data_IF_191661764524
#
_entry.id   IF_191661764524
#
_cell.length_a   1.000
_cell.length_b   1.000
_cell.length_c   1.000
_cell.angle_alpha   90.00
_cell.angle_beta   90.00
_cell.angle_gamma   90.00
#
_symmetry.space_group_name_H-M   'P 1'
#
loop_
_entity.id
_entity.type
_entity.pdbx_description
1 polymer ?
#
# COMPACT_ATOMS: atom_id res chain seq x y z
N UNK A 1 -31.34 32.68 -24.62
CA UNK A 1 -29.86 33.34 -23.48
C UNK A 1 -30.09 32.27 -21.99
N UNK A 2 -31.30 32.24 -21.56
CA UNK A 2 -31.33 31.35 -20.05
C UNK A 2 -31.24 30.16 -19.96
N UNK A 3 -30.89 29.10 -21.29
CA UNK A 3 -30.33 28.50 -20.97
C UNK A 3 -28.94 28.16 -21.28
N UNK A 4 -28.11 28.95 -21.94
CA UNK A 4 -26.53 29.26 -21.69
C UNK A 4 -26.30 29.54 -20.76
N UNK A 5 -26.72 30.40 -19.69
CA UNK A 5 -26.22 30.74 -18.13
C UNK A 5 -26.58 29.80 -17.31
N UNK A 6 -27.30 28.50 -17.40
CA UNK A 6 -27.61 27.54 -16.86
C UNK A 6 -26.45 26.66 -16.82
N UNK A 7 -26.02 26.57 -18.10
CA UNK A 7 -24.92 25.71 -18.45
C UNK A 7 -23.61 25.84 -18.10
N UNK A 8 -22.93 27.10 -18.54
CA UNK A 8 -21.94 27.76 -17.99
C UNK A 8 -21.58 27.46 -16.46
N UNK A 9 -22.52 27.46 -15.41
CA UNK A 9 -22.79 27.66 -14.05
C UNK A 9 -22.59 26.21 -13.45
N UNK A 10 -23.24 25.45 -14.19
CA UNK A 10 -23.18 23.72 -14.50
C UNK A 10 -21.75 22.67 -14.46
N UNK A 11 -21.18 23.46 -15.51
CA UNK A 11 -19.47 23.01 -16.10
C UNK A 11 -18.38 23.82 -14.99
N UNK A 12 -18.61 24.84 -14.43
CA UNK A 12 -18.59 25.22 -13.04
C UNK A 12 -18.18 24.80 -11.80
N UNK A 13 -19.57 23.84 -11.49
CA UNK A 13 -19.23 22.87 -10.31
C UNK A 13 -18.93 21.91 -10.52
N UNK A 14 -18.50 21.17 -11.61
CA UNK A 14 -18.01 19.97 -12.07
C UNK A 14 -16.37 20.30 -12.07
N UNK A 15 -16.11 21.13 -12.44
CA UNK A 15 -14.54 21.61 -12.17
C UNK A 15 -14.18 22.12 -10.82
N UNK A 16 -15.25 22.73 -9.96
CA UNK A 16 -15.27 22.95 -8.90
C UNK A 16 -14.58 21.58 -7.93
N UNK A 17 -15.16 20.48 -8.29
CA UNK A 17 -16.13 19.51 -7.63
C UNK A 17 -14.85 18.61 -7.80
N UNK A 18 -13.91 18.32 -8.94
CA UNK A 18 -12.56 18.01 -9.68
C UNK A 18 -11.40 18.49 -8.52
N UNK A 19 -11.56 20.01 -8.95
CA UNK A 19 -10.51 20.88 -8.20
C UNK A 19 -10.55 20.14 -7.00
N UNK A 20 -11.56 20.25 -5.84
CA UNK A 20 -11.51 20.13 -4.45
C UNK A 20 -11.02 18.29 -4.18
N UNK A 21 -11.29 17.62 -4.93
CA UNK A 21 -10.59 16.49 -5.00
C UNK A 21 -9.37 16.50 -5.10
N UNK A 22 -8.79 16.66 -6.32
CA UNK A 22 -7.72 16.90 -6.71
C UNK A 22 -6.63 17.64 -5.62
N UNK A 23 -7.31 18.42 -5.21
CA UNK A 23 -6.53 19.65 -3.69
C UNK A 23 -6.61 18.66 -2.51
N UNK A 24 -7.49 17.81 -2.78
CA UNK A 24 -7.62 16.61 -1.38
C UNK A 24 -6.72 15.60 -1.52
N UNK A 25 -6.65 15.62 -2.96
CA UNK A 25 -5.43 14.25 -2.99
C UNK A 25 -3.91 14.94 -2.57
N UNK A 26 -3.36 15.71 -3.40
CA UNK A 26 -2.72 16.34 -3.05
C UNK A 26 -2.06 16.81 -1.81
N UNK A 27 -3.23 17.49 -0.80
CA UNK A 27 -2.58 17.57 0.48
C UNK A 27 -2.59 16.26 1.00
N UNK A 28 -3.06 14.91 0.48
CA UNK A 28 -2.74 13.25 1.12
C UNK A 28 -1.38 12.94 0.90
N UNK A 29 -1.00 13.30 -0.75
CA UNK A 29 0.41 12.84 -1.26
C UNK A 29 1.37 13.63 -0.38
N UNK A 30 1.39 15.10 -0.14
CA UNK A 30 2.21 15.79 1.05
C UNK A 30 2.35 15.35 1.88
N UNK A 31 0.90 14.71 2.64
CA UNK A 31 1.37 14.62 3.96
C UNK A 31 1.84 13.41 3.90
N UNK A 32 2.30 11.95 2.90
CA UNK A 32 2.34 10.65 2.69
C UNK A 32 3.86 11.15 2.79
N UNK A 33 4.29 12.41 1.95
CA UNK A 33 5.67 12.19 1.73
C UNK A 33 6.50 13.15 2.03
N UNK A 34 5.61 14.24 3.41
CA UNK A 34 6.24 13.98 4.84
C UNK A 34 6.27 13.23 5.71
N UNK A 35 5.39 11.87 5.38
CA UNK A 35 5.78 10.98 6.92
C UNK A 35 6.80 10.44 6.31
N UNK A 36 7.05 9.84 5.20
CA UNK A 36 7.85 9.21 4.64
C UNK A 36 9.39 9.41 4.85
N UNK A 37 9.29 11.38 4.36
CA UNK A 37 10.52 11.96 4.99
C UNK A 37 11.08 11.49 6.30
N UNK A 38 10.17 12.13 7.06
CA UNK A 38 10.29 11.88 8.92
C UNK A 38 10.43 10.29 8.82
N UNK A 39 9.78 9.48 8.01
CA UNK A 39 10.44 7.93 8.56
C UNK A 39 12.22 7.80 8.15
N UNK A 40 12.17 7.92 6.94
CA UNK A 40 13.54 8.25 6.36
C UNK A 40 14.51 8.63 7.12
N UNK A 41 14.30 9.65 7.78
CA UNK A 41 15.16 10.29 8.75
C UNK A 41 14.88 9.63 10.19
N UNK A 42 13.65 9.07 11.05
CA UNK A 42 14.17 7.96 11.70
C UNK A 42 15.01 6.75 11.43
N UNK A 43 14.70 6.27 10.41
CA UNK A 43 15.50 5.32 10.02
C UNK A 43 17.29 5.55 10.06
N UNK A 44 17.42 6.97 9.55
CA UNK A 44 18.95 7.02 9.25
C UNK A 44 19.52 6.94 10.83
N UNK A 45 18.39 8.12 11.81
CA UNK A 45 19.08 8.36 12.67
C UNK A 45 19.32 6.74 13.50
N UNK A 46 17.83 5.78 13.58
CA UNK A 46 18.28 4.50 14.61
C UNK A 46 19.65 3.89 13.74
N UNK A 47 19.58 3.70 12.44
CA UNK A 47 20.48 3.18 12.02
C UNK A 47 22.36 4.17 12.17
N UNK A 48 22.46 4.96 12.64
CA UNK A 48 23.59 6.03 13.17
C UNK A 48 23.37 5.18 14.88
N UNK A 49 22.66 5.16 15.48
CA UNK A 49 22.30 4.55 16.95
C UNK A 49 22.89 3.20 17.16
N UNK A 50 22.60 2.45 16.05
CA UNK A 50 22.87 0.65 15.86
C UNK A 50 24.26 1.12 15.67
N UNK A 51 24.78 1.87 14.56
CA UNK A 51 26.32 1.84 14.11
C UNK A 51 27.30 2.17 15.91
N UNK A 52 26.81 3.26 16.21
CA UNK A 52 27.29 3.49 17.61
C UNK A 52 27.27 2.08 18.68
N UNK A 53 26.27 1.95 19.26
CA UNK A 53 25.94 0.40 19.92
C UNK A 53 26.60 -0.29 19.33
N UNK A 54 26.76 -1.34 17.97
CA UNK A 54 27.73 -1.87 17.41
C UNK A 54 29.25 -2.03 17.79
N UNK A 55 29.48 -0.56 17.46
CA UNK A 55 30.57 -0.23 17.97
C UNK A 55 31.11 -0.67 19.71
N UNK A 56 30.48 -0.51 20.26
CA UNK A 56 30.47 -0.56 21.50
C UNK A 56 29.96 -1.96 22.07
N UNK A 57 29.06 -2.80 21.25
CA UNK A 57 28.79 -4.33 21.39
C UNK A 57 30.66 -4.32 21.00
N UNK A 58 30.71 -4.85 20.28
CA UNK A 58 31.99 -5.13 19.32
C UNK A 58 33.60 -4.69 19.95
N UNK A 59 33.90 -3.75 20.84
CA UNK A 59 34.60 -3.47 21.92
C UNK A 59 34.37 -4.09 23.09
N UNK A 60 33.04 -4.79 23.77
CA UNK A 60 32.72 -5.31 25.15
C UNK A 60 33.21 -6.60 25.06
N UNK A 61 32.80 -7.37 23.53
CA UNK A 61 33.40 -8.82 23.07
C UNK A 61 34.55 -8.64 23.05
N UNK A 62 35.38 -7.57 22.73
CA UNK A 62 36.95 -8.15 22.54
C UNK A 62 37.25 -8.17 23.45
N UNK A 63 36.98 -6.85 24.23
CA UNK A 63 37.57 -7.38 25.61
C UNK A 63 36.88 -8.34 26.43
N UNK A 64 36.41 -9.16 26.25
CA UNK A 64 35.73 -10.08 27.07
C UNK A 64 36.28 -11.52 26.41
N UNK A 65 36.95 -11.37 25.09
CA UNK A 65 37.83 -12.29 24.35
C UNK A 65 37.06 -13.35 23.74
N UNK A 66 35.19 -12.92 23.61
CA UNK A 66 34.15 -13.33 22.98
C UNK A 66 34.04 -12.93 21.39
N UNK A 67 35.14 -12.29 21.10
CA UNK A 67 34.76 -11.86 19.95
C UNK A 67 35.55 -12.77 18.79
N UNK A 68 34.66 -13.19 17.51
CA UNK A 68 35.30 -13.38 16.49
C UNK A 68 34.76 -12.32 15.73
N UNK A 69 35.86 -11.35 14.76
CA UNK A 69 35.12 -10.16 14.03
C UNK A 69 34.11 -10.49 13.01
N UNK A 70 34.43 -11.73 12.30
CA UNK A 70 33.96 -11.99 11.20
C UNK A 70 32.42 -12.39 11.70
N UNK A 71 32.11 -13.20 12.37
CA UNK A 71 30.96 -13.84 12.88
C UNK A 71 30.29 -12.30 12.69
N UNK A 72 30.49 -11.45 13.99
CA UNK A 72 30.28 -10.29 14.49
C UNK A 72 29.93 -9.11 13.36
N UNK A 73 30.60 -9.15 12.41
CA UNK A 73 30.54 -8.65 10.73
C UNK A 73 29.45 -8.76 10.48
N UNK A 74 29.20 -10.11 9.79
CA UNK A 74 28.30 -10.80 9.06
C UNK A 74 26.74 -10.40 10.16
N UNK A 75 26.82 -10.62 11.22
CA UNK A 75 25.67 -10.70 12.17
C UNK A 75 25.18 -8.99 11.85
N UNK A 76 25.77 -7.72 12.10
CA UNK A 76 25.30 -7.00 11.60
C UNK A 76 24.89 -6.23 10.55
N UNK A 77 25.76 -6.85 9.47
CA UNK A 77 25.52 -6.89 8.07
C UNK A 77 24.14 -7.15 7.91
N UNK A 78 23.82 -8.58 8.15
CA UNK A 78 22.10 -9.09 7.91
C UNK A 78 21.08 -8.22 8.69
N UNK A 79 21.21 -7.71 9.94
CA UNK A 79 20.33 -6.84 10.50
C UNK A 79 20.00 -5.27 9.87
N UNK A 80 21.19 -4.70 9.28
CA UNK A 80 21.20 -3.66 8.46
C UNK A 80 20.44 -4.06 7.28
N UNK A 81 20.85 -5.42 6.52
CA UNK A 81 19.93 -5.63 5.29
C UNK A 81 18.22 -5.82 5.40
N UNK A 82 17.47 -6.35 6.82
CA UNK A 82 16.81 -6.74 6.92
C UNK A 82 15.74 -5.31 7.11
N UNK A 83 16.60 -4.49 7.23
CA UNK A 83 16.00 -3.24 7.73
C UNK A 83 16.12 -2.86 6.81
N UNK A 84 17.11 -2.22 5.77
CA UNK A 84 17.07 -2.10 4.25
C UNK A 84 15.98 -2.21 3.34
N UNK A 85 15.18 -3.90 3.53
CA UNK A 85 14.45 -4.33 2.74
C UNK A 85 13.09 -4.09 3.68
N UNK A 86 12.96 -3.63 4.78
CA UNK A 86 11.57 -2.74 5.04
C UNK A 86 11.47 -1.87 4.83
N UNK A 87 12.35 -0.49 4.59
CA UNK A 87 12.03 0.79 4.04
C UNK A 87 11.93 0.52 2.63
N UNK A 88 12.26 -0.73 1.87
CA UNK A 88 12.07 -0.29 0.78
C UNK A 88 10.51 -0.94 0.46
N UNK A 89 9.55 -1.62 1.19
CA UNK A 89 9.14 -2.42 1.16
C UNK A 89 7.94 -0.87 1.55
N UNK A 90 7.92 -0.22 2.21
CA UNK A 90 7.19 1.22 2.71
C UNK A 90 6.89 2.19 1.51
N UNK A 91 8.55 2.06 0.84
CA UNK A 91 8.46 3.17 -0.51
C UNK A 91 7.84 2.66 -1.46
N UNK A 92 8.07 1.15 -2.01
CA UNK A 92 7.12 0.25 -2.73
C UNK A 92 5.23 0.49 -2.49
N UNK A 93 4.97 0.57 -1.63
CA UNK A 93 3.64 0.63 -0.54
C UNK A 93 3.08 2.43 -0.99
N UNK A 94 4.36 2.90 -0.66
CA UNK A 94 3.20 4.39 -0.81
C UNK A 94 3.38 4.74 -2.52
N UNK A 95 4.68 4.39 -3.04
CA UNK A 95 4.68 5.08 -4.67
C UNK A 95 3.40 4.48 -5.47
N UNK A 96 2.74 2.89 -4.84
CA UNK A 96 1.82 2.11 -5.34
C UNK A 96 0.76 2.84 -5.37
N UNK A 97 0.27 3.68 -3.88
CA UNK A 97 -0.63 4.16 -3.51
C UNK A 97 -0.82 5.27 -4.20
N UNK A 98 0.40 5.88 -4.58
CA UNK A 98 0.32 7.62 -5.24
C UNK A 98 0.10 7.25 -6.65
N UNK A 99 0.18 6.06 -7.31
CA UNK A 99 -0.45 5.63 -8.57
C UNK A 99 -1.48 5.55 -8.52
N UNK A 100 -2.41 4.34 -7.66
CA UNK A 100 -3.53 4.19 -7.70
C UNK A 100 -4.33 5.50 -7.18
N UNK A 101 -4.01 6.56 -6.79
CA UNK A 101 -4.71 7.46 -6.72
C UNK A 101 -4.97 8.28 -8.18
N UNK A 102 -3.48 8.79 -9.13
CA UNK A 102 -3.60 9.16 -10.33
C UNK A 102 -4.52 8.37 -11.06
N UNK A 103 -4.68 6.94 -10.85
CA UNK A 103 -5.64 6.22 -11.51
C UNK A 103 -6.70 7.05 -11.57
N UNK A 104 -7.15 6.33 -10.21
CA UNK A 104 -8.47 7.10 -9.59
C UNK A 104 -9.27 8.38 -10.07
N UNK A 105 -8.26 9.47 -9.81
CA UNK A 105 -8.70 10.81 -10.51
C UNK A 105 -9.33 10.81 -11.39
N UNK A 106 -8.09 10.17 -12.54
CA UNK A 106 -8.53 10.00 -13.79
C UNK A 106 -9.98 9.50 -14.21
N UNK A 107 -10.71 8.59 -13.29
CA UNK A 107 -11.97 7.70 -13.64
C UNK A 107 -12.85 8.46 -12.99
N UNK A 108 -12.44 9.22 -11.75
CA UNK A 108 -13.48 9.85 -11.32
C UNK A 108 -14.07 11.45 -12.33
N UNK A 109 -12.82 11.74 -13.10
CA UNK A 109 -12.94 13.28 -13.86
C UNK A 109 -13.48 11.94 -15.11
N UNK A 110 -13.60 11.23 -15.75
CA UNK A 110 -14.14 10.92 -16.66
C UNK A 110 -16.08 10.11 -16.42
N UNK A 111 -15.79 10.06 -15.04
CA UNK A 111 -17.07 9.74 -14.21
C UNK A 111 -18.32 10.87 -14.32
N UNK A 112 -17.27 11.70 -13.76
CA UNK A 112 -18.17 13.33 -13.65
C UNK A 112 -18.42 13.73 -15.08
N UNK A 113 -17.71 13.75 -15.87
CA UNK A 113 -18.32 14.18 -16.98
C UNK A 113 -19.73 14.09 -17.70
N UNK A 114 -19.03 12.28 -17.85
CA UNK A 114 -20.58 11.26 -18.43
C UNK A 114 -21.28 11.81 -16.72
N UNK A 115 -21.31 12.07 -15.94
CA UNK A 115 -22.73 12.48 -15.05
C UNK A 115 -23.44 13.46 -15.46
N UNK A 116 -22.58 14.77 -16.07
CA UNK A 116 -22.99 15.92 -16.54
C UNK A 116 -23.84 15.48 -17.64
N UNK A 117 -23.15 15.06 -18.38
CA UNK A 117 -24.23 14.60 -19.63
C UNK A 117 -25.62 14.20 -18.96
N UNK A 118 -25.37 13.24 -18.28
CA UNK A 118 -26.46 12.29 -17.97
C UNK A 118 -27.81 13.20 -17.26
N UNK A 119 -27.05 14.26 -16.17
CA UNK A 119 -28.24 14.93 -15.30
C UNK A 119 -28.95 16.06 -16.47
N UNK A 120 -28.14 16.31 -17.90
CA UNK A 120 -28.58 17.29 -18.56
C UNK A 120 -29.66 16.73 -19.18
N UNK A 121 -29.75 15.34 -19.42
CA UNK A 121 -30.70 14.70 -20.34
C UNK A 121 -31.56 13.62 -19.19
N UNK A 122 -31.51 13.98 -17.97
CA UNK A 122 -32.42 13.76 -16.94
C UNK A 122 -31.99 12.29 -16.40
N UNK A 123 -31.32 11.44 -16.62
CA UNK A 123 -30.89 10.23 -16.50
C UNK A 123 -30.61 9.11 -15.24
N UNK A 124 -31.55 9.02 -14.54
CA UNK A 124 -31.92 9.20 -12.98
C UNK A 124 -30.96 7.86 -12.17
N UNK A 125 -30.84 6.97 -13.57
CA UNK A 125 -29.90 5.58 -13.47
C UNK A 125 -28.57 5.78 -13.19
N UNK A 126 -28.10 6.86 -14.24
CA UNK A 126 -26.75 7.01 -14.05
C UNK A 126 -26.17 7.92 -13.17
N UNK A 127 -26.60 8.50 -12.45
CA UNK A 127 -26.42 9.49 -11.19
C UNK A 127 -26.64 8.34 -9.94
N UNK A 128 -27.32 7.18 -9.90
CA UNK A 128 -27.36 6.17 -9.44
C UNK A 128 -25.99 5.52 -9.15
N UNK A 129 -25.47 4.72 -10.38
CA UNK A 129 -24.00 4.42 -10.85
C UNK A 129 -22.84 5.46 -10.32
N UNK A 130 -22.91 6.79 -10.64
CA UNK A 130 -21.98 7.64 -10.43
C UNK A 130 -21.73 7.70 -8.57
N UNK A 131 -22.69 7.64 -7.83
CA UNK A 131 -22.95 7.50 -6.47
C UNK A 131 -22.50 6.45 -5.84
N UNK A 132 -22.80 5.05 -6.58
CA UNK A 132 -22.16 3.79 -6.34
C UNK A 132 -20.56 3.73 -6.43
N UNK A 133 -20.10 4.17 -7.64
CA UNK A 133 -18.72 4.70 -8.34
C UNK A 133 -17.98 5.26 -6.99
N UNK A 134 -18.72 6.29 -6.65
CA UNK A 134 -18.07 7.18 -5.71
C UNK A 134 -17.36 6.88 -4.13
N UNK A 135 -18.73 6.45 -4.05
CA UNK A 135 -18.72 5.16 -2.50
C UNK A 135 -17.47 4.39 -2.60
N UNK A 136 -17.08 3.62 -3.94
CA UNK A 136 -16.27 2.44 -3.54
C UNK A 136 -14.94 3.00 -3.85
N UNK A 137 -14.93 4.49 -4.70
CA UNK A 137 -13.50 5.04 -4.64
C UNK A 137 -13.24 5.11 -3.02
N UNK A 138 -14.41 5.93 -2.05
CA UNK A 138 -13.80 5.76 -0.66
C UNK A 138 -13.25 4.84 0.39
N UNK A 139 -14.19 4.24 -0.13
CA UNK A 139 -13.98 2.86 1.19
C UNK A 139 -12.60 2.44 0.70
N UNK A 140 -12.69 1.95 -1.09
CA UNK A 140 -11.24 1.51 -1.02
C UNK A 140 -9.59 2.74 -0.35
N UNK A 141 -9.97 3.55 -0.85
CA UNK A 141 -8.93 4.33 -0.42
C UNK A 141 -8.36 4.52 1.12
N UNK A 142 -9.87 4.41 1.42
CA UNK A 142 -9.53 4.60 3.55
C UNK A 142 -9.04 2.73 3.68
N UNK A 143 -9.31 1.85 3.05
CA UNK A 143 -8.71 0.33 3.47
C UNK A 143 -7.37 0.55 3.22
N UNK A 144 -6.74 1.28 1.93
CA UNK A 144 -5.79 2.08 1.53
C UNK A 144 -4.91 2.31 2.39
N UNK A 145 -4.95 3.86 2.97
CA UNK A 145 -4.45 4.63 4.12
C UNK A 145 -4.22 3.70 5.06
N UNK A 146 -5.37 2.66 5.81
CA UNK A 146 -5.13 1.81 6.87
C UNK A 146 -3.99 0.65 6.98
N UNK A 147 -4.13 -0.24 5.88
CA UNK A 147 -3.01 -0.99 5.53
C UNK A 147 -1.40 -0.23 5.10
N UNK A 148 -1.52 1.10 4.91
CA UNK A 148 0.12 1.75 4.85
C UNK A 148 -0.10 1.79 6.45
N UNK A 149 -0.73 2.79 7.36
CA UNK A 149 -0.35 3.02 8.75
C UNK A 149 -0.14 1.46 9.60
N UNK A 150 -1.01 0.58 9.04
CA UNK A 150 -0.57 -0.46 9.79
C UNK A 150 1.24 -1.23 9.70
N UNK A 151 1.20 -1.06 7.94
CA UNK A 151 2.68 -1.32 7.96
C UNK A 151 3.28 -0.48 8.14
N UNK A 152 3.65 0.55 8.31
CA UNK A 152 4.59 1.72 8.84
C UNK A 152 4.49 1.62 10.58
N UNK A 153 3.68 1.12 11.02
CA UNK A 153 3.56 0.81 12.57
C UNK A 153 3.98 -0.52 12.84
N UNK A 154 4.43 -1.55 11.89
CA UNK A 154 4.93 -3.33 12.26
C UNK A 154 6.21 -2.76 12.01
N UNK A 155 6.83 -2.25 10.70
CA UNK A 155 7.73 -1.39 11.25
C UNK A 155 9.29 -0.88 11.88
N UNK A 156 8.06 0.43 12.42
CA UNK A 156 8.52 1.10 13.64
C UNK A 156 8.66 -0.06 14.61
N UNK A 157 7.87 -0.29 15.43
CA UNK A 157 7.94 -1.41 16.33
C UNK A 157 8.87 -2.60 16.22
N UNK A 158 9.14 -2.74 14.81
CA UNK A 158 10.68 -3.56 14.80
C UNK A 158 11.85 -3.02 15.22
N UNK A 159 12.32 -1.84 14.14
CA UNK A 159 12.76 -0.94 14.58
C UNK A 159 13.11 -0.73 16.11
N UNK A 160 12.00 -0.20 16.73
CA UNK A 160 12.36 -0.25 18.64
C UNK A 160 12.84 -1.75 19.29
N UNK A 161 12.06 -2.13 18.78
CA UNK A 161 12.46 -3.91 19.96
C UNK A 161 13.83 -4.21 19.00
N UNK A 162 14.61 -4.13 17.72
CA UNK A 162 15.67 -4.47 18.06
C UNK A 162 16.78 -3.41 18.50
N UNK A 163 16.61 -2.40 18.60
CA UNK A 163 17.16 -0.92 19.35
C UNK A 163 17.18 -1.38 20.91
N UNK A 164 16.02 -1.41 20.87
CA UNK A 164 15.62 -2.13 22.87
C UNK A 164 16.54 -3.06 23.03
N UNK A 165 16.76 -4.19 22.62
CA UNK A 165 17.70 -5.39 22.89
C UNK A 165 19.09 -5.44 22.73
N UNK A 166 19.07 -4.47 21.34
CA UNK A 166 20.59 -3.76 21.49
C UNK A 166 20.90 -3.18 23.03
N UNK A 167 20.14 -1.80 23.25
CA UNK A 167 20.33 -1.58 24.68
C UNK A 167 20.86 -2.70 25.97
N UNK A 168 19.59 -3.28 26.03
CA UNK A 168 19.69 -4.77 27.27
C UNK A 168 20.91 -5.78 27.00
N UNK A 169 21.08 -6.04 25.53
CA UNK A 169 23.05 -6.28 25.40
C UNK A 169 24.26 -5.68 25.68
N UNK A 170 24.03 -4.65 25.38
CA UNK A 170 25.19 -3.24 26.06
C UNK A 170 25.13 -3.23 27.91
N UNK A 171 23.65 -3.30 28.44
CA UNK A 171 23.64 -3.22 29.68
C UNK A 171 24.22 -4.46 30.87
N UNK A 172 24.29 -5.36 29.81
CA UNK A 172 25.18 -6.65 30.37
C UNK A 172 26.70 -6.49 30.17
N UNK A 173 27.67 -5.85 29.73
CA UNK A 173 29.23 -5.18 29.82
C UNK A 173 29.89 -6.37 29.93
N UNK A 174 30.01 -6.70 30.51
CA UNK A 174 31.18 -7.75 30.86
C UNK A 174 30.94 -9.32 31.24
N UNK A 175 29.31 -9.32 30.92
CA UNK A 175 28.59 -10.75 31.01
C UNK A 175 28.47 -11.34 29.34
N UNK A 176 28.59 -10.01 28.82
CA UNK A 176 28.23 -10.07 27.21
C UNK A 176 28.91 -11.53 26.60
N UNK A 177 28.59 -11.96 25.88
CA UNK A 177 28.68 -13.03 24.59
C UNK A 177 28.29 -12.94 23.52
N UNK A 178 29.32 -13.77 22.58
CA UNK A 178 28.80 -13.67 21.33
C UNK A 178 27.44 -14.55 20.91
N UNK A 179 27.10 -15.48 21.79
CA UNK A 179 25.72 -16.53 21.76
C UNK A 179 24.62 -15.64 22.15
N UNK A 180 24.95 -14.73 22.96
CA UNK A 180 23.89 -13.49 23.70
C UNK A 180 23.20 -12.86 22.39
N UNK A 181 23.64 -12.12 21.33
CA UNK A 181 23.68 -11.82 20.39
C UNK A 181 23.69 -12.51 19.23
N UNK A 182 23.85 -14.06 19.06
CA UNK A 182 23.42 -14.83 18.39
C UNK A 182 22.13 -15.29 18.43
N UNK A 183 21.29 -15.17 19.85
CA UNK A 183 20.53 -16.28 20.24
C UNK A 183 19.02 -14.84 20.12
N UNK A 184 19.83 -13.14 20.14
CA UNK A 184 18.70 -12.37 19.93
C UNK A 184 18.53 -12.37 18.65
N UNK A 185 19.48 -12.70 17.72
CA UNK A 185 19.47 -12.40 16.06
C UNK A 185 18.67 -13.55 15.55
N UNK A 186 18.83 -14.76 16.09
CA UNK A 186 17.55 -15.77 15.91
C UNK A 186 16.18 -15.57 15.77
N UNK A 187 16.06 -15.11 17.67
CA UNK A 187 14.32 -14.40 17.42
C UNK A 187 13.99 -13.26 16.60
N UNK A 188 14.86 -12.52 15.90
CA UNK A 188 14.67 -11.88 15.07
C UNK A 188 14.20 -12.10 13.67
N UNK A 189 15.57 -13.47 13.00
CA UNK A 189 15.19 -13.90 12.06
C UNK A 189 14.07 -14.55 12.12
N UNK A 190 13.30 -15.33 13.11
CA UNK A 190 12.16 -15.90 13.29
C UNK A 190 10.76 -14.92 13.01
N UNK A 191 11.09 -13.77 13.95
CA UNK A 191 9.97 -12.74 13.78
C UNK A 191 9.95 -11.94 12.18
N UNK A 192 10.55 -11.61 11.47
CA UNK A 192 11.02 -11.60 9.98
C UNK A 192 10.20 -12.46 9.21
N UNK A 193 11.10 -13.65 9.08
CA UNK A 193 10.35 -15.17 8.27
C UNK A 193 8.79 -15.21 8.69
N UNK A 194 8.30 -14.86 9.78
CA UNK A 194 6.89 -15.17 10.33
C UNK A 194 5.75 -14.20 9.51
N UNK A 195 6.59 -12.85 9.48
CA UNK A 195 5.99 -11.56 9.00
C UNK A 195 6.01 -11.68 7.43
N UNK A 196 7.30 -12.18 7.27
CA UNK A 196 7.38 -12.82 5.17
C UNK A 196 6.54 -13.55 4.81
N UNK A 197 5.79 -14.48 5.60
CA UNK A 197 5.22 -15.57 5.34
C UNK A 197 3.80 -15.14 5.41
N UNK A 198 3.55 -14.37 6.42
CA UNK A 198 2.41 -13.91 6.28
C UNK A 198 2.04 -12.93 5.34
N UNK A 199 2.93 -12.14 4.59
CA UNK A 199 2.83 -11.31 3.40
C UNK A 199 2.68 -12.08 2.35
N UNK A 200 2.76 -12.99 2.32
CA UNK A 200 3.44 -13.77 1.29
C UNK A 200 1.76 -14.86 0.85
N UNK A 201 1.12 -15.19 2.06
CA UNK A 201 0.03 -16.25 2.72
C UNK A 201 -1.18 -15.04 2.05
N UNK A 202 -0.99 -13.60 1.82
CA UNK A 202 -2.43 -12.60 1.51
C UNK A 202 -1.75 -12.47 -0.12
N UNK A 203 -0.66 -12.20 -0.38
CA UNK A 203 -0.52 -11.88 -1.61
C UNK A 203 -1.13 -13.19 -2.59
N UNK A 204 -1.07 -14.25 -2.05
CA UNK A 204 -1.76 -15.48 -2.62
C UNK A 204 -3.33 -15.42 -2.28
N UNK A 205 -3.98 -15.51 -1.40
CA UNK A 205 -5.39 -14.99 -1.03
C UNK A 205 -5.84 -14.07 -2.17
N UNK A 206 -5.34 -12.94 -2.42
CA UNK A 206 -5.28 -11.55 -2.97
C UNK A 206 -5.66 -12.39 -4.48
N UNK A 207 -4.26 -12.97 -5.10
CA UNK A 207 -4.21 -13.46 -6.45
C UNK A 207 -5.22 -14.75 -6.77
N UNK A 208 -5.76 -15.34 -5.84
CA UNK A 208 -6.95 -16.35 -6.11
C UNK A 208 -8.49 -15.44 -5.69
N UNK A 209 -8.59 -14.24 -5.51
CA UNK A 209 -9.58 -13.83 -5.37
C UNK A 209 -9.78 -13.31 -6.84
N UNK A 210 -8.69 -12.31 -7.04
CA UNK A 210 -8.52 -11.81 -8.39
C UNK A 210 -8.36 -12.95 -9.74
N UNK A 211 -8.18 -14.29 -9.54
CA UNK A 211 -8.26 -15.05 -10.78
C UNK A 211 -9.94 -15.44 -10.61
N UNK A 212 -10.44 -15.79 -9.26
CA UNK A 212 -12.04 -15.87 -9.30
C UNK A 212 -12.93 -14.74 -10.27
N UNK A 213 -12.93 -13.67 -9.74
CA UNK A 213 -13.31 -12.47 -10.52
C UNK A 213 -13.24 -12.29 -12.01
N UNK A 214 -11.62 -13.23 -12.55
CA UNK A 214 -11.30 -13.10 -14.20
C UNK A 214 -12.24 -14.27 -14.45
N UNK A 215 -12.68 -15.68 -14.20
CA UNK A 215 -13.22 -16.18 -14.66
C UNK A 215 -14.85 -16.25 -14.43
N UNK A 216 -15.15 -15.03 -13.27
CA UNK A 216 -16.29 -14.96 -13.63
C UNK A 216 -16.63 -13.56 -14.68
N UNK A 217 -15.75 -13.27 -14.80
CA UNK A 217 -16.10 -11.69 -15.98
C UNK A 217 -16.18 -12.58 -17.59
N UNK A 218 -15.31 -13.84 -17.87
CA UNK A 218 -15.88 -14.36 -18.85
C UNK A 218 -16.34 -15.63 -18.78
N UNK A 219 -17.05 -16.14 -17.81
CA UNK A 219 -18.52 -16.27 -18.06
C UNK A 219 -19.74 -15.36 -17.93
N UNK A 220 -19.70 -14.63 -17.79
CA UNK A 220 -20.38 -13.25 -17.88
C UNK A 220 -20.61 -12.41 -19.39
N UNK A 221 -18.94 -12.71 -19.68
CA UNK A 221 -19.25 -12.16 -21.00
C UNK A 221 -19.80 -13.45 -22.20
N UNK A 222 -18.99 -14.74 -22.25
CA UNK A 222 -19.72 -15.73 -22.83
C UNK A 222 -21.05 -15.96 -22.60
N UNK A 223 -21.91 -15.41 -21.35
CA UNK A 223 -23.42 -15.82 -20.90
C UNK A 223 -24.07 -14.66 -21.83
N UNK A 224 -23.34 -13.47 -21.84
CA UNK A 224 -23.89 -12.21 -22.65
C UNK A 224 -23.94 -12.87 -24.12
N UNK A 225 -22.90 -12.76 -24.97
CA UNK A 225 -22.57 -13.05 -26.29
C UNK A 225 -23.91 -14.64 -26.53
N UNK A 226 -23.98 -15.00 -25.84
CA UNK A 226 -25.24 -16.46 -26.10
C UNK A 226 -26.43 -15.74 -26.06
N UNK A 227 -26.86 -14.80 -25.08
CA UNK A 227 -28.15 -14.44 -25.33
C UNK A 227 -28.29 -12.95 -26.24
N UNK A 228 -27.29 -12.58 -26.69
CA UNK A 228 -27.76 -11.94 -27.66
C UNK A 228 -27.59 -12.65 -29.61
N UNK A 229 -26.96 -13.41 -29.16
CA UNK A 229 -27.00 -14.68 -30.55
C UNK A 229 -28.47 -15.23 -30.41
N UNK A 230 -29.23 -15.24 -29.25
CA UNK A 230 -30.81 -16.00 -29.49
C UNK A 230 -31.35 -15.00 -29.50
N UNK A 231 -31.27 -14.09 -28.90
CA UNK A 231 -32.13 -12.26 -29.34
C UNK A 231 -31.95 -12.32 -30.60
N UNK A 232 -31.12 -12.37 -31.47
CA UNK A 232 -30.98 -11.99 -32.68
C UNK A 232 -31.64 -13.37 -33.36
N UNK A 233 -31.93 -14.11 -33.50
CA UNK A 233 -32.79 -15.37 -34.42
C UNK A 233 -34.21 -15.40 -33.76
N UNK A 234 -34.23 -14.94 -32.55
CA UNK A 234 -35.96 -14.38 -32.43
C UNK A 234 -36.63 -13.37 -33.26
N UNK A 235 -35.42 -12.38 -33.50
CA UNK A 235 -36.24 -10.56 -34.62
C UNK A 235 -36.53 -11.44 -35.44
N UNK A 236 -35.50 -12.46 -36.22
CA UNK A 236 -35.97 -12.86 -37.73
C UNK A 236 -35.68 -14.11 -37.57
N UNK A 237 -36.74 -15.02 -37.86
CA UNK A 237 -37.09 -16.44 -37.67
C UNK A 237 -37.06 -16.47 -38.73
N UNK A 238 -35.90 -17.23 -39.29
CA UNK A 238 -35.49 -18.10 -40.35
C UNK A 238 -37.20 -19.41 -41.07
N UNK A 239 -38.00 -18.89 -41.16
CA UNK A 239 -39.21 -19.57 -41.42
C UNK A 239 -40.61 -19.10 -41.52
N UNK A 240 -40.40 -17.71 -42.46
CA UNK A 240 -41.65 -17.43 -43.11
C UNK A 240 -42.20 -17.51 -44.49
N UNK A 241 -42.14 -18.97 -45.08
CA UNK A 241 -42.21 -19.28 -46.10
C UNK A 241 -43.34 -20.39 -45.62
#
# INVERSE_FOLDING_TARGET
MKTLLLVEDREGIVEEVVFSYESSEQKTADVFNTTYQILQNSILDARQEKERIGVQLRENLAKNKSLRKKDFDNMMQNICLIQDEGGKEVKDLVNNYLYEQEETSRDLRKGLRRFQDSFANGESKRIKEFQVLSKNILDEQEKRKQEIALRLKDIQKEQQEVTRKFKELLDRGRDLRIKDIKSMLKEFSVLHEERMARQEERKEEVRKMLDEFRKERVEVSINWQMMQKEMSKRRYPKGGM
#
